data_IF_827958495493
#
_entry.id   IF_827958495493
#
_cell.length_a   1.000
_cell.length_b   1.000
_cell.length_c   1.000
_cell.angle_alpha   90.00
_cell.angle_beta   90.00
_cell.angle_gamma   90.00
#
_symmetry.space_group_name_H-M   'P 1'
#
loop_
_entity.id
_entity.type
_entity.pdbx_description
1 polymer ?
#
# COMPACT_ATOMS: atom_id res chain seq x y z
N UNK A 1 -0.69 27.86 0.77
CA UNK A 1 -0.76 27.48 -0.73
C UNK A 1 -1.81 27.64 -1.53
N UNK A 2 -2.82 28.09 -0.89
CA UNK A 2 -3.65 28.56 -2.07
C UNK A 2 -3.47 29.18 -3.70
N UNK A 3 -3.02 30.32 -3.35
CA UNK A 3 -2.44 30.91 -4.55
C UNK A 3 -1.58 30.29 -5.69
N UNK A 4 -0.96 29.06 -5.13
CA UNK A 4 -0.11 28.42 -6.14
C UNK A 4 -0.63 27.19 -6.65
N UNK A 5 -2.52 26.67 -5.88
CA UNK A 5 -2.75 25.80 -6.09
C UNK A 5 -3.44 25.17 -7.10
N UNK A 6 -4.11 26.31 -8.04
CA UNK A 6 -4.52 25.95 -9.16
C UNK A 6 -3.47 25.88 -10.51
N UNK A 7 -2.25 26.43 -10.24
CA UNK A 7 -1.20 26.02 -11.05
C UNK A 7 -0.23 24.49 -10.79
N UNK A 8 -0.53 23.91 -10.23
CA UNK A 8 0.44 22.56 -9.42
C UNK A 8 0.09 21.95 -10.66
N UNK A 9 -1.05 21.47 -11.52
CA UNK A 9 -1.34 20.61 -12.68
C UNK A 9 -0.12 20.97 -13.84
N UNK A 10 0.21 22.23 -13.65
CA UNK A 10 1.31 22.94 -14.69
C UNK A 10 2.53 23.03 -14.66
N UNK A 11 2.79 22.99 -13.13
CA UNK A 11 4.23 23.05 -12.91
C UNK A 11 5.18 21.56 -13.54
N UNK A 12 6.74 21.96 -13.72
CA UNK A 12 7.50 21.04 -13.78
C UNK A 12 7.40 20.45 -12.46
N UNK A 13 7.78 18.91 -12.47
CA UNK A 13 7.77 18.47 -11.33
C UNK A 13 9.28 19.12 -9.80
N UNK A 14 10.08 19.87 -10.88
CA UNK A 14 11.12 20.44 -9.79
C UNK A 14 10.56 21.62 -8.98
N UNK A 15 9.57 22.45 -9.87
CA UNK A 15 8.59 23.35 -9.62
C UNK A 15 7.47 22.90 -8.50
N UNK A 16 7.36 21.97 -8.44
CA UNK A 16 6.49 21.78 -7.60
C UNK A 16 7.22 21.08 -6.07
N UNK A 17 8.14 20.34 -6.49
CA UNK A 17 9.21 20.03 -5.07
C UNK A 17 9.82 21.55 -4.65
N UNK A 18 9.84 22.33 -4.93
CA UNK A 18 10.37 23.32 -4.80
C UNK A 18 9.62 24.60 -4.38
N UNK A 19 7.98 24.43 -4.45
CA UNK A 19 7.32 24.53 -3.97
C UNK A 19 6.92 24.02 -2.25
N UNK A 20 6.81 23.04 -2.30
CA UNK A 20 6.49 22.24 -1.53
C UNK A 20 8.11 22.20 -0.11
N UNK A 21 8.94 22.20 -0.64
CA UNK A 21 10.48 22.36 0.16
C UNK A 21 10.34 23.96 0.81
N UNK A 22 9.98 24.59 0.42
CA UNK A 22 8.92 26.24 0.93
C UNK A 22 8.16 25.93 1.73
N UNK A 23 7.36 25.22 1.70
CA UNK A 23 6.44 25.41 2.71
C UNK A 23 6.97 24.15 3.93
N UNK A 24 7.96 23.81 3.74
CA UNK A 24 7.89 22.22 4.73
C UNK A 24 9.28 23.88 5.45
N UNK A 25 9.80 24.17 5.10
CA UNK A 25 10.59 24.98 5.71
C UNK A 25 9.99 25.94 6.34
N UNK A 26 9.09 26.87 5.73
CA UNK A 26 8.17 27.86 6.58
C UNK A 26 7.76 26.88 8.06
N UNK A 27 7.20 26.56 7.69
CA UNK A 27 6.27 25.58 9.08
C UNK A 27 7.64 25.10 9.52
N UNK A 28 8.53 24.39 9.48
CA UNK A 28 9.69 24.24 10.29
C UNK A 28 10.04 25.45 11.55
N UNK A 29 10.40 26.22 10.16
CA UNK A 29 10.53 27.55 10.95
C UNK A 29 9.80 27.93 11.77
N UNK A 30 8.54 28.01 12.05
CA UNK A 30 7.73 28.53 12.83
C UNK A 30 8.03 27.66 13.95
N UNK A 31 7.62 26.46 14.02
CA UNK A 31 7.95 25.52 15.15
C UNK A 31 9.49 26.04 16.12
N UNK A 32 10.03 26.12 14.69
CA UNK A 32 11.72 26.40 15.68
C UNK A 32 11.50 27.66 16.73
N UNK A 33 10.81 28.42 15.78
CA UNK A 33 10.40 29.74 17.08
C UNK A 33 9.68 29.95 17.97
N UNK A 34 9.34 28.52 18.51
CA UNK A 34 8.10 28.22 19.56
C UNK A 34 6.73 28.74 19.33
N UNK A 35 6.37 28.71 17.75
CA UNK A 35 4.90 29.02 17.16
C UNK A 35 4.41 27.78 16.63
N UNK A 36 3.15 27.68 16.44
CA UNK A 36 2.50 26.16 15.74
C UNK A 36 2.31 26.54 14.45
N UNK A 37 2.67 25.08 14.10
CA UNK A 37 2.66 24.96 12.12
C UNK A 37 0.79 24.94 11.37
N UNK A 38 0.93 26.83 11.93
CA UNK A 38 -0.36 27.01 10.93
C UNK A 38 -1.78 25.76 10.99
N UNK A 39 -1.94 25.17 12.33
CA UNK A 39 -2.61 24.98 13.17
C UNK A 39 -4.18 25.73 12.89
N UNK A 40 -3.83 27.28 13.65
CA UNK A 40 -5.39 28.24 13.53
C UNK A 40 -6.03 27.83 12.38
N UNK A 41 -7.08 28.18 12.90
CA UNK A 41 -8.25 27.71 11.57
C UNK A 41 -8.77 26.47 11.45
N UNK A 42 -7.97 25.29 11.47
CA UNK A 42 -7.72 23.55 11.33
C UNK A 42 -8.76 22.99 12.20
N UNK A 43 -9.68 22.07 11.31
CA UNK A 43 -9.97 21.17 12.35
C UNK A 43 -9.65 19.94 12.14
N UNK A 44 -8.83 19.25 12.67
CA UNK A 44 -8.08 17.93 12.50
C UNK A 44 -6.87 17.89 11.24
N UNK A 45 -6.59 16.83 11.07
CA UNK A 45 -5.63 16.38 10.38
C UNK A 45 -5.84 16.46 8.66
N UNK A 46 -6.82 16.18 8.22
CA UNK A 46 -6.96 16.61 6.73
C UNK A 46 -7.02 17.95 6.26
N UNK A 47 -7.95 18.73 7.39
CA UNK A 47 -8.27 20.16 7.34
C UNK A 47 -6.97 21.04 7.29
N UNK A 48 -6.37 20.65 8.36
CA UNK A 48 -4.49 20.99 8.42
C UNK A 48 -3.76 20.41 7.03
N UNK A 49 -3.91 19.24 6.17
CA UNK A 49 -3.45 19.33 5.53
C UNK A 49 -3.46 20.08 4.01
N UNK A 50 -4.93 20.00 3.79
CA UNK A 50 -5.73 21.58 2.96
C UNK A 50 -5.29 22.44 3.17
N UNK A 51 -5.34 22.92 4.15
CA UNK A 51 -4.91 24.68 4.31
C UNK A 51 -3.60 24.74 4.03
N UNK A 52 -2.53 23.96 4.37
CA UNK A 52 -0.85 24.16 4.41
C UNK A 52 -0.64 23.86 3.38
N UNK A 53 -0.53 22.92 2.41
CA UNK A 53 -0.39 22.24 1.15
C UNK A 53 -1.04 21.96 0.32
N UNK A 54 -2.62 21.99 0.30
CA UNK A 54 -3.73 21.91 -0.84
C UNK A 54 -3.25 20.76 -1.96
N UNK A 55 -3.11 20.47 -3.29
CA UNK A 55 -2.35 19.89 -3.78
C UNK A 55 -1.01 18.98 -3.88
N UNK A 56 -0.11 20.38 -3.38
CA UNK A 56 1.23 19.90 -2.60
C UNK A 56 1.65 19.06 -1.77
N UNK A 57 0.48 18.80 -0.87
CA UNK A 57 0.17 17.42 -0.26
C UNK A 57 0.86 15.81 -0.66
N UNK A 58 0.10 16.02 -1.90
CA UNK A 58 0.91 14.41 -2.66
C UNK A 58 2.37 14.38 -2.62
N UNK A 59 3.37 15.53 -2.10
CA UNK A 59 4.49 15.02 -2.36
C UNK A 59 5.34 14.97 -0.71
N UNK A 60 4.31 15.12 0.29
CA UNK A 60 4.70 14.81 1.62
C UNK A 60 5.16 13.07 1.83
N UNK A 61 6.35 13.40 2.48
CA UNK A 61 6.32 12.00 3.36
C UNK A 61 5.61 11.82 4.73
N UNK A 62 5.12 10.60 5.33
CA UNK A 62 4.54 11.23 6.42
C UNK A 62 4.94 11.29 7.68
N UNK A 63 6.61 11.17 7.23
CA UNK A 63 7.20 11.45 8.39
C UNK A 63 7.51 12.98 8.05
N UNK A 64 7.21 13.65 7.10
CA UNK A 64 7.62 15.02 7.09
C UNK A 64 6.33 15.76 7.89
N UNK A 65 4.94 14.59 7.51
CA UNK A 65 3.63 15.50 8.19
C UNK A 65 3.53 15.35 9.91
N UNK A 66 4.40 14.08 10.34
CA UNK A 66 4.01 13.99 11.67
C UNK A 66 5.27 14.58 12.32
N UNK A 67 6.49 15.15 11.37
CA UNK A 67 7.31 15.62 12.25
C UNK A 67 7.31 17.56 12.17
N UNK A 68 6.15 17.84 11.76
CA UNK A 68 6.11 19.10 11.63
C UNK A 68 4.26 19.37 12.46
N UNK A 69 3.39 18.29 12.42
CA UNK A 69 1.98 18.72 13.58
C UNK A 69 2.40 17.70 14.47
N UNK A 70 2.81 17.77 15.43
CA UNK A 70 2.66 16.63 16.86
C UNK A 70 1.47 16.14 16.65
N UNK A 71 0.19 16.74 16.41
CA UNK A 71 -1.11 16.46 16.90
C UNK A 71 -1.72 15.38 15.39
N UNK A 72 -0.38 15.34 14.31
CA UNK A 72 -1.21 14.92 12.87
C UNK A 72 -1.80 13.24 13.22
N UNK A 73 -2.62 13.34 13.03
CA UNK A 73 -2.83 12.37 13.00
C UNK A 73 -3.71 11.46 11.40
N UNK A 74 -2.91 10.50 10.37
CA UNK A 74 -2.74 10.45 9.38
C UNK A 74 -4.29 9.38 8.93
N UNK A 75 -4.21 8.71 9.99
CA UNK A 75 -5.68 8.13 10.25
C UNK A 75 -6.90 9.18 9.79
N UNK A 76 -7.19 10.19 10.42
CA UNK A 76 -7.91 11.23 9.95
C UNK A 76 -7.81 12.07 8.72
N UNK A 77 -6.74 11.68 7.96
CA UNK A 77 -6.65 12.69 7.02
C UNK A 77 -6.38 11.21 5.72
N UNK A 78 -6.79 9.96 5.87
CA UNK A 78 -6.63 9.35 4.81
C UNK A 78 -6.93 9.28 3.41
N UNK A 79 -8.01 9.84 3.78
CA UNK A 79 -9.03 10.41 2.41
C UNK A 79 -8.23 11.53 1.42
N UNK A 80 -7.56 12.29 2.25
CA UNK A 80 -6.36 13.24 1.70
C UNK A 80 -4.91 12.42 0.85
N UNK A 81 -4.66 11.29 0.95
CA UNK A 81 -3.46 10.70 0.53
C UNK A 81 -3.76 10.35 -0.25
N UNK A 82 -2.16 9.71 -1.01
CA UNK A 82 -1.94 9.26 -1.98
C UNK A 82 -1.92 7.83 -1.65
N UNK A 83 -1.87 7.13 -2.82
CA UNK A 83 -1.54 5.94 -2.48
C UNK A 83 -0.04 5.39 -2.12
N UNK A 84 0.86 6.04 -2.56
CA UNK A 84 2.33 6.13 -1.99
C UNK A 84 2.62 6.33 -0.44
N UNK A 85 1.58 7.49 0.26
CA UNK A 85 1.70 7.96 0.87
C UNK A 85 1.17 6.93 2.10
N UNK A 86 0.00 6.61 1.59
CA UNK A 86 -1.16 5.43 2.60
C UNK A 86 0.44 3.93 2.59
N UNK A 87 1.08 3.91 1.70
CA UNK A 87 2.21 3.01 1.64
C UNK A 87 3.49 2.98 2.96
N UNK A 88 3.83 3.92 2.53
CA UNK A 88 4.79 4.81 4.16
C UNK A 88 4.12 5.24 5.43
N UNK A 89 2.54 6.01 5.42
CA UNK A 89 2.04 5.72 6.61
C UNK A 89 1.83 4.20 6.94
N UNK A 90 1.40 2.95 6.08
CA UNK A 90 1.92 1.81 6.34
C UNK A 90 2.78 0.98 7.07
N UNK A 91 3.51 1.49 6.97
CA UNK A 91 5.28 0.39 7.47
C UNK A 91 5.41 1.72 8.87
N UNK A 92 5.57 3.13 8.49
CA UNK A 92 5.63 3.98 9.68
C UNK A 92 4.86 4.20 11.10
N UNK A 93 3.53 4.43 10.73
CA UNK A 93 2.31 4.45 11.48
C UNK A 93 1.60 3.52 12.38
N UNK A 94 2.15 2.35 12.57
CA UNK A 94 2.06 1.34 12.85
C UNK A 94 0.59 0.18 12.60
N UNK A 95 0.34 0.71 10.99
CA UNK A 95 -0.42 0.08 10.25
C UNK A 95 -0.55 -1.47 10.56
N UNK A 96 0.77 -2.12 10.38
CA UNK A 96 1.36 -3.69 10.17
C UNK A 96 0.71 -4.14 11.80
N UNK A 97 0.41 -3.43 12.95
CA UNK A 97 0.11 -4.07 14.13
C UNK A 97 -1.32 -4.10 14.46
N UNK A 98 -2.05 -2.90 13.93
CA UNK A 98 -3.54 -2.59 14.10
C UNK A 98 -4.37 -2.54 13.15
N UNK A 99 -5.01 -3.60 13.04
CA UNK A 99 -6.50 -4.49 12.14
C UNK A 99 -6.92 -2.76 11.86
N UNK A 100 -7.44 -2.02 12.41
CA UNK A 100 -8.09 -0.87 12.68
C UNK A 100 -8.05 -0.08 11.68
N UNK A 101 -6.52 0.15 12.25
CA UNK A 101 -5.94 0.97 11.34
C UNK A 101 -5.64 0.49 9.64
N UNK A 102 -5.13 -0.97 9.24
CA UNK A 102 -5.18 -1.48 8.49
C UNK A 102 -6.45 -1.34 7.43
N UNK A 103 -7.75 -1.43 7.83
CA UNK A 103 -9.00 -1.39 7.49
C UNK A 103 -9.10 -0.02 6.84
N UNK A 104 -8.81 0.94 7.83
CA UNK A 104 -9.12 2.99 7.18
C UNK A 104 -8.26 2.99 6.04
N UNK A 105 -7.35 2.28 5.84
CA UNK A 105 -6.33 2.67 5.49
C UNK A 105 -6.45 1.99 3.87
N UNK A 106 -6.62 0.17 3.75
CA UNK A 106 -6.97 0.03 2.48
C UNK A 106 -8.64 0.37 2.10
N UNK A 107 -9.36 0.77 3.08
CA UNK A 107 -10.99 0.98 2.91
C UNK A 107 -10.67 3.06 1.86
N UNK A 108 -9.46 3.52 2.34
CA UNK A 108 -9.36 4.55 1.00
C UNK A 108 -9.04 4.65 -0.04
N UNK A 109 -8.12 3.31 -0.61
CA UNK A 109 -7.84 3.16 -1.92
C UNK A 109 -9.26 2.71 -2.39
N UNK A 110 -9.21 2.89 -3.80
CA UNK A 110 -9.98 2.52 -4.94
C UNK A 110 -9.17 0.92 -5.63
N UNK A 111 -9.73 0.19 -5.83
CA UNK A 111 -9.36 -0.77 -7.00
C UNK A 111 -7.84 -0.70 -7.83
N UNK A 112 -8.06 0.29 -8.41
CA UNK A 112 -7.51 1.03 -9.55
C UNK A 112 -5.68 1.54 -8.89
N UNK A 113 -5.78 1.63 -7.71
CA UNK A 113 -4.99 2.31 -6.82
C UNK A 113 -3.89 1.19 -6.33
N UNK A 114 -4.35 0.25 -5.57
CA UNK A 114 -3.67 -0.89 -5.38
C UNK A 114 -2.43 -1.49 -5.75
N UNK A 115 -2.41 -1.53 -7.45
CA UNK A 115 -0.92 -2.02 -7.56
C UNK A 115 -0.10 -0.54 -7.49
N UNK A 116 -0.64 0.57 -7.48
CA UNK A 116 0.91 1.73 -7.06
C UNK A 116 0.93 1.82 -5.78
N UNK A 117 0.21 1.40 -4.74
CA UNK A 117 -0.08 0.76 -3.30
C UNK A 117 1.56 -0.22 -2.90
N UNK A 118 1.11 -0.90 -3.81
CA UNK A 118 2.24 -1.97 -3.66
C UNK A 118 2.92 -1.66 -3.79
N UNK A 119 3.51 -1.39 -5.12
CA UNK A 119 4.86 -0.61 -5.76
C UNK A 119 5.28 -0.09 -4.88
N UNK A 120 4.83 0.75 -3.97
CA UNK A 120 5.31 1.98 -3.11
C UNK A 120 5.66 1.43 -1.69
N UNK A 121 4.79 0.23 -1.31
CA UNK A 121 5.00 -0.47 -0.04
C UNK A 121 6.03 -0.88 0.01
N UNK A 122 6.29 -1.66 -1.48
CA UNK A 122 7.51 -2.48 -1.67
C UNK A 122 9.07 -1.98 -1.40
N UNK A 123 9.02 -1.02 -2.06
CA UNK A 123 10.05 0.29 -2.66
C UNK A 123 10.12 1.10 -1.12
N UNK A 124 9.58 1.17 -0.36
CA UNK A 124 9.78 2.07 1.18
C UNK A 124 10.15 0.19 2.24
N UNK A 125 9.71 -0.64 2.23
CA UNK A 125 10.21 -1.40 3.18
C UNK A 125 11.58 -2.25 2.18
N UNK A 126 11.77 -2.36 1.28
CA UNK A 126 13.25 -2.31 0.89
C UNK A 126 14.25 -0.95 1.51
N UNK A 127 14.08 0.04 1.47
CA UNK A 127 14.67 1.33 1.58
C UNK A 127 14.55 1.26 3.33
N UNK A 128 14.05 0.44 4.07
CA UNK A 128 13.96 -0.26 5.58
C UNK A 128 14.61 -0.77 6.19
N UNK A 129 15.05 -1.81 4.85
CA UNK A 129 15.58 -3.00 4.66
C UNK A 129 14.73 -4.38 5.87
N UNK A 130 13.75 -4.26 5.04
CA UNK A 130 13.20 -5.24 5.80
C UNK A 130 13.17 -6.61 4.83
N UNK A 131 13.81 -7.42 4.99
CA UNK A 131 13.51 -9.19 4.59
C UNK A 131 12.22 -9.56 5.06
N UNK A 132 11.68 -9.17 5.61
CA UNK A 132 9.84 -10.14 6.28
C UNK A 132 9.43 -9.52 6.98
N UNK A 133 8.17 -8.83 6.85
CA UNK A 133 7.35 -8.20 7.55
C UNK A 133 6.72 -8.87 9.29
N UNK A 134 6.41 -8.16 10.14
CA UNK A 134 6.02 -8.75 11.50
C UNK A 134 4.56 -9.44 11.73
N UNK A 135 4.41 -10.10 12.60
CA UNK A 135 3.14 -10.73 12.98
C UNK A 135 2.56 -11.57 11.60
N UNK A 136 2.34 -12.62 11.59
CA UNK A 136 1.60 -13.17 10.82
C UNK A 136 0.36 -13.29 10.70
N UNK A 137 -0.44 -13.21 11.79
CA UNK A 137 -1.59 -13.04 10.99
C UNK A 137 -2.28 -11.44 10.70
N UNK A 138 -1.55 -10.31 10.93
CA UNK A 138 -1.47 -9.32 10.35
C UNK A 138 -0.95 -9.60 8.81
N UNK A 139 0.01 -10.12 8.90
CA UNK A 139 0.41 -10.52 6.88
C UNK A 139 -0.78 -10.92 6.32
N UNK A 140 -1.37 -11.89 6.77
CA UNK A 140 -2.33 -12.71 6.29
C UNK A 140 -3.62 -11.48 6.18
N UNK A 141 -4.33 -11.05 7.21
CA UNK A 141 -5.24 -9.81 7.04
C UNK A 141 -4.83 -8.64 6.20
N UNK A 142 -3.89 -7.90 5.46
CA UNK A 142 -3.34 -6.79 4.99
C UNK A 142 -3.40 -8.00 3.58
N UNK A 143 -2.99 -9.01 3.18
CA UNK A 143 -3.14 -10.15 1.88
C UNK A 143 -4.63 -10.45 1.48
N UNK A 144 -5.13 -10.52 3.11
CA UNK A 144 -7.25 -10.26 2.49
C UNK A 144 -7.81 -9.10 1.88
N UNK A 145 -7.10 -7.92 2.79
CA UNK A 145 -7.36 -6.65 2.00
C UNK A 145 -6.83 -6.24 0.76
N UNK A 146 -5.74 -6.46 0.00
CA UNK A 146 -5.35 -6.99 -1.27
C UNK A 146 -5.83 -7.58 -1.91
N UNK A 147 -6.49 -8.76 -1.86
CA UNK A 147 -6.85 -9.50 -2.59
C UNK A 147 -8.68 -9.29 -3.33
N UNK A 148 -9.29 -8.26 -2.21
CA UNK A 148 -10.15 -7.84 -2.06
C UNK A 148 -10.42 -6.96 -2.61
N UNK A 149 -9.53 -5.74 -2.96
CA UNK A 149 -9.12 -4.74 -3.93
C UNK A 149 -9.18 -5.78 -5.65
N UNK A 150 -8.41 -6.52 -5.42
CA UNK A 150 -7.73 -7.30 -6.75
C UNK A 150 -9.35 -8.59 -7.37
N UNK A 151 -10.13 -8.31 -6.27
CA UNK A 151 -11.27 -9.60 -6.88
C UNK A 151 -11.58 -8.97 -7.85
N UNK A 152 -12.29 -7.87 -8.24
CA UNK A 152 -12.63 -7.27 -9.75
C UNK A 152 -11.89 -7.32 -10.75
N UNK A 153 -10.72 -7.40 -10.48
CA UNK A 153 -9.84 -7.33 -11.26
C UNK A 153 -9.23 -8.74 -11.76
N UNK A 154 -8.95 -9.22 -10.97
CA UNK A 154 -8.19 -10.81 -11.35
C UNK A 154 -8.71 -11.55 -12.13
N UNK A 155 -10.06 -11.60 -12.41
CA UNK A 155 -10.66 -12.24 -14.03
C UNK A 155 -10.18 -11.62 -15.60
N UNK A 156 -9.93 -10.07 -14.80
CA UNK A 156 -9.34 -9.85 -16.53
C UNK A 156 -7.47 -9.95 -16.10
N UNK A 157 -7.04 -10.94 -15.32
CA UNK A 157 -5.65 -11.09 -15.25
C UNK A 157 -4.91 -12.31 -16.33
N UNK A 158 -3.63 -11.69 -17.03
CA UNK A 158 -2.98 -12.54 -17.80
C UNK A 158 -2.06 -13.45 -17.00
N UNK A 159 -1.63 -14.29 -17.46
CA UNK A 159 0.07 -14.66 -16.86
C UNK A 159 0.99 -13.77 -16.22
N UNK A 160 1.35 -13.19 -17.01
CA UNK A 160 2.46 -12.18 -16.74
C UNK A 160 1.52 -11.19 -15.59
N UNK A 161 0.30 -10.73 -15.69
CA UNK A 161 -0.08 -10.04 -14.22
C UNK A 161 0.13 -10.96 -13.15
N UNK A 162 -0.20 -12.26 -13.33
CA UNK A 162 0.69 -13.00 -12.34
C UNK A 162 1.26 -13.53 -11.39
N UNK A 163 3.07 -13.32 -12.38
CA UNK A 163 3.81 -13.15 -12.12
C UNK A 163 4.30 -11.87 -11.59
N UNK A 164 3.69 -10.72 -12.03
CA UNK A 164 4.03 -9.59 -11.42
C UNK A 164 3.54 -9.68 -10.18
N UNK A 165 2.27 -9.74 -9.80
CA UNK A 165 1.42 -9.82 -8.74
C UNK A 165 2.36 -10.65 -7.39
N UNK A 166 2.42 -11.75 -7.65
CA UNK A 166 2.96 -12.81 -6.84
C UNK A 166 4.62 -12.57 -7.05
N UNK A 167 4.81 -12.43 -7.78
CA UNK A 167 6.65 -12.29 -7.71
C UNK A 167 7.14 -11.05 -7.15
N UNK A 168 6.61 -10.01 -7.72
CA UNK A 168 6.99 -8.70 -7.26
C UNK A 168 6.06 -8.17 -6.33
N UNK A 169 4.96 -7.77 -6.50
CA UNK A 169 3.85 -7.30 -5.76
C UNK A 169 3.91 -7.79 -4.07
N UNK A 170 3.45 -9.19 -3.98
CA UNK A 170 3.24 -9.63 -3.11
C UNK A 170 4.12 -10.67 -2.20
N UNK A 171 5.25 -10.28 -2.89
CA UNK A 171 6.62 -11.17 -2.08
C UNK A 171 6.91 -11.10 -0.63
N UNK A 172 6.45 -9.85 0.13
CA UNK A 172 6.88 -9.97 1.54
C UNK A 172 5.90 -10.88 2.34
N UNK A 173 3.97 -10.74 1.63
CA UNK A 173 3.30 -11.83 2.31
C UNK A 173 3.25 -13.46 2.08
N UNK A 174 3.65 -13.75 0.47
CA UNK A 174 3.65 -15.36 0.07
C UNK A 174 3.96 -16.28 1.29
N UNK A 175 4.86 -16.21 2.56
CA UNK A 175 4.88 -16.80 3.34
C UNK A 175 4.21 -17.24 3.89
N UNK A 176 2.89 -16.03 4.13
CA UNK A 176 1.84 -16.36 5.25
C UNK A 176 0.66 -16.55 4.41
N UNK A 177 0.80 -17.07 3.50
CA UNK A 177 -0.59 -17.78 1.90
C UNK A 177 -1.04 -18.32 3.21
N UNK A 178 -2.76 -18.12 3.35
CA UNK A 178 -3.64 -19.38 4.07
C UNK A 178 -4.75 -19.57 3.00
N UNK A 179 -5.49 -20.72 3.61
CA UNK A 179 -6.54 -21.00 2.74
C UNK A 179 -7.73 -19.80 2.32
N UNK A 180 -7.93 -18.61 3.40
CA UNK A 180 -8.52 -17.82 3.29
C UNK A 180 -8.12 -16.91 2.29
N UNK A 181 -6.96 -16.96 1.99
CA UNK A 181 -6.28 -16.20 0.70
C UNK A 181 -5.85 -16.55 -0.24
N UNK A 182 -6.36 -17.84 -0.17
CA UNK A 182 -6.15 -18.49 -1.90
C UNK A 182 -7.50 -18.65 -2.35
N UNK A 183 -8.24 -18.89 -1.22
CA UNK A 183 -9.73 -18.50 -1.48
C UNK A 183 -10.50 -17.46 -2.85
N UNK A 184 -9.46 -16.19 -2.22
CA UNK A 184 -10.10 -15.39 -3.34
C UNK A 184 -9.43 -15.14 -5.09
N UNK A 185 -8.89 -16.64 -5.29
CA UNK A 185 -7.78 -16.82 -6.55
C UNK A 185 -9.24 -17.88 -7.18
N UNK A 186 -9.28 -17.10 -8.58
CA UNK A 186 -10.23 -17.86 -9.55
C UNK A 186 -9.87 -19.87 -9.62
N UNK A 187 -10.43 -20.45 -9.82
CA UNK A 187 -10.82 -22.24 -9.73
C UNK A 187 -10.38 -22.33 -11.36
N UNK A 188 -10.71 -21.43 -12.45
CA UNK A 188 -11.03 -21.52 -13.60
C UNK A 188 -9.60 -20.89 -14.45
N UNK A 189 -8.59 -20.77 -13.78
CA UNK A 189 -7.21 -20.32 -13.92
C UNK A 189 -6.49 -21.08 -15.11
N UNK A 190 -6.11 -20.47 -16.14
CA UNK A 190 -5.41 -21.04 -17.42
C UNK A 190 -4.35 -22.03 -16.84
N UNK A 191 -4.11 -23.04 -17.29
CA UNK A 191 -2.83 -23.68 -16.79
C UNK A 191 -1.79 -22.77 -16.93
N UNK A 192 -1.25 -21.89 -18.14
CA UNK A 192 -0.18 -20.95 -17.68
C UNK A 192 -0.17 -20.41 -16.40
N UNK A 193 -1.36 -19.53 -16.40
CA UNK A 193 -1.79 -18.78 -15.24
C UNK A 193 -1.71 -19.49 -13.79
N UNK A 194 -1.92 -20.72 -13.70
CA UNK A 194 -1.49 -21.46 -12.39
C UNK A 194 0.14 -21.82 -12.84
N UNK A 195 0.81 -22.46 -13.56
CA UNK A 195 2.05 -22.08 -13.75
C UNK A 195 2.63 -21.42 -12.92
N UNK A 196 2.13 -19.83 -14.17
CA UNK A 196 3.39 -18.74 -12.70
C UNK A 196 3.24 -18.25 -11.68
N UNK A 197 2.00 -18.46 -11.02
CA UNK A 197 1.89 -18.46 -9.76
C UNK A 197 2.48 -19.83 -8.84
N UNK A 198 2.69 -21.03 -9.51
CA UNK A 198 3.32 -22.19 -9.02
C UNK A 198 5.14 -21.86 -9.01
N UNK A 199 4.97 -21.57 -10.00
CA UNK A 199 6.93 -21.22 -10.40
C UNK A 199 7.05 -20.08 -9.37
N UNK A 200 6.37 -18.83 -8.95
CA UNK A 200 7.00 -18.16 -8.05
C UNK A 200 6.80 -18.30 -6.91
N UNK A 201 6.02 -19.36 -6.26
CA UNK A 201 5.82 -20.15 -5.08
C UNK A 201 6.94 -20.90 -4.89
N UNK A 202 7.56 -21.61 -5.50
CA UNK A 202 8.23 -22.34 -5.46
C UNK A 202 10.33 -21.75 -5.77
N UNK A 203 10.25 -20.60 -6.42
CA UNK A 203 10.94 -19.93 -6.16
C UNK A 203 10.99 -19.15 -4.79
N UNK A 204 10.21 -18.57 -4.47
CA UNK A 204 9.96 -18.38 -2.84
C UNK A 204 10.14 -19.40 -1.89
N UNK A 205 10.01 -20.48 -2.25
CA UNK A 205 10.24 -21.36 -1.24
C UNK A 205 11.96 -21.70 -1.36
N UNK A 206 12.65 -21.43 -2.03
CA UNK A 206 13.80 -22.06 -1.82
C UNK A 206 14.62 -21.12 -1.12
N UNK A 207 14.11 -19.61 -0.96
CA UNK A 207 14.56 -19.02 0.27
C UNK A 207 14.24 -18.44 1.40
N UNK A 208 12.69 -19.18 1.32
CA UNK A 208 11.83 -18.96 2.80
C UNK A 208 11.03 -19.97 2.85
N UNK A 209 10.65 -20.27 4.33
CA UNK A 209 9.34 -21.04 4.65
C UNK A 209 8.35 -20.60 4.22
N UNK A 210 7.10 -21.59 4.15
CA UNK A 210 5.76 -21.44 4.41
C UNK A 210 5.00 -21.57 5.56
N UNK A 211 4.15 -21.15 5.67
CA UNK A 211 3.55 -21.10 7.50
C UNK A 211 2.74 -22.28 7.10
N UNK A 212 1.82 -22.31 6.14
CA UNK A 212 0.42 -23.36 5.97
C UNK A 212 0.81 -23.88 4.10
N UNK A 213 1.80 -24.54 4.29
CA UNK A 213 2.23 -25.02 2.74
C UNK A 213 0.90 -26.58 2.19
N UNK A 214 0.28 -27.09 3.02
CA UNK A 214 -0.97 -27.78 2.93
C UNK A 214 -2.21 -26.94 2.23
N UNK A 215 -2.24 -25.57 2.84
CA UNK A 215 -3.21 -24.70 2.35
C UNK A 215 -2.93 -24.44 0.64
N UNK A 216 -1.72 -23.90 0.30
CA UNK A 216 -0.75 -23.80 -0.85
C UNK A 216 -1.25 -24.91 -2.12
N UNK A 217 -1.40 -25.95 -1.41
CA UNK A 217 -0.97 -27.79 -2.26
C UNK A 217 -2.76 -28.25 -2.31
N UNK A 218 -3.54 -27.19 -1.39
CA UNK A 218 -4.88 -27.73 -1.43
C UNK A 218 -5.70 -26.40 -2.73
N UNK A 219 -4.93 -25.55 -2.98
CA UNK A 219 -5.59 -25.02 -4.22
C UNK A 219 -5.06 -24.69 -5.19
N UNK A 220 -3.88 -25.71 -5.16
CA UNK A 220 -3.38 -25.91 -6.78
C UNK A 220 -4.11 -27.39 -7.17
N UNK A 221 -4.74 -27.92 -6.52
CA UNK A 221 -5.06 -29.10 -6.62
C UNK A 221 -6.47 -28.76 -7.11
N UNK A 222 -7.33 -28.09 -6.15
CA UNK A 222 -8.85 -27.32 -6.99
C UNK A 222 -8.72 -26.74 -8.09
N UNK A 223 -7.83 -25.96 -8.28
CA UNK A 223 -7.99 -25.56 -9.95
C UNK A 223 -7.75 -26.31 -10.85
N UNK A 224 -6.60 -27.75 -10.74
CA UNK A 224 -6.36 -28.75 -11.74
C UNK A 224 -7.59 -29.43 -11.41
N UNK A 225 -8.39 -29.44 -10.30
CA UNK A 225 -9.26 -30.68 -10.40
C UNK A 225 -10.65 -30.00 -11.43
N UNK A 226 -10.31 -28.21 -11.55
CA UNK A 226 -11.53 -27.84 -12.21
C UNK A 226 -11.49 -28.63 -13.36
N UNK A 227 -10.25 -28.46 -14.03
CA UNK A 227 -9.74 -28.42 -15.59
C UNK A 227 -9.92 -29.80 -15.82
N UNK A 228 -10.30 -30.74 -14.82
CA UNK A 228 -10.25 -32.39 -15.09
C UNK A 228 -11.63 -32.71 -15.35
N UNK A 229 -12.87 -31.72 -14.86
CA UNK A 229 -13.89 -31.64 -14.38
C UNK A 229 -14.70 -30.96 -15.58
N UNK A 230 -13.77 -30.03 -16.45
CA UNK A 230 -14.67 -29.30 -17.70
C UNK A 230 -13.53 -29.57 -19.28
N UNK A 231 -13.19 -30.55 -18.95
CA UNK A 231 -12.36 -31.07 -20.03
C UNK A 231 -13.34 -32.04 -21.01
#
# INVERSE_FOLDING_TARGET
>A
MAGLDGSFPQMSPENCQDVYKFAIDYLTSKISQGGDPCIENTRGSLDWLNANFKRFRKLATYQDLAGLNPDFNALDAVAGLSPWQLADYTLGGGVLRDTDKARKVFGALDSQDIAEFMDAFNAAAKQHHLSLLPHLEMRRFILGEIFCHLSGLIHLFTPADYDTWFGQRLHFFLSSLNAQNLGFLPSDLSCDSLAAIVSTLKDHHGNNTFENPEDIYSFIKRVLHFHVQDS
#
